data_IF_822919229817
#
_entry.id   IF_822919229817
#
_cell.length_a   1.000
_cell.length_b   1.000
_cell.length_c   1.000
_cell.angle_alpha   90.00
_cell.angle_beta   90.00
_cell.angle_gamma   90.00
#
_symmetry.space_group_name_H-M   'P 1'
#
loop_
_entity.id
_entity.type
_entity.pdbx_description
1 polymer ?
#
# COMPACT_ATOMS: atom_id res chain seq x y z
N UNK A 1 17.63 19.86 0.38
CA UNK A 1 16.63 18.90 1.06
C UNK A 1 17.26 17.53 1.65
N UNK A 2 17.13 16.89 2.85
CA UNK A 2 18.04 15.71 2.68
C UNK A 2 17.12 14.54 2.71
N UNK A 3 17.72 13.94 2.25
CA UNK A 3 17.18 12.05 2.23
C UNK A 3 16.42 11.96 3.11
N UNK A 4 15.43 11.51 3.72
CA UNK A 4 14.67 11.11 4.99
C UNK A 4 15.58 9.84 5.37
N UNK A 5 15.87 9.44 6.87
CA UNK A 5 16.61 9.27 7.28
C UNK A 5 15.69 7.47 7.42
N UNK A 6 16.09 6.24 7.38
CA UNK A 6 15.01 4.79 7.68
C UNK A 6 14.78 5.61 9.30
N UNK A 7 13.57 4.72 8.90
CA UNK A 7 12.11 5.16 10.33
C UNK A 7 11.40 4.26 10.29
N UNK A 8 10.57 4.39 11.33
CA UNK A 8 9.15 3.58 11.19
C UNK A 8 7.83 4.10 10.19
N UNK A 9 8.62 5.26 9.82
CA UNK A 9 7.24 5.97 9.08
C UNK A 9 7.66 5.77 7.74
N UNK A 10 6.75 5.32 6.67
CA UNK A 10 7.56 5.13 5.61
C UNK A 10 6.99 6.79 4.67
N UNK A 11 6.15 7.73 5.12
CA UNK A 11 5.52 8.45 4.25
C UNK A 11 6.62 9.57 3.82
N UNK A 12 7.48 10.01 4.84
CA UNK A 12 8.11 10.86 4.11
C UNK A 12 9.44 10.50 3.35
N UNK A 13 9.59 9.10 3.12
CA UNK A 13 10.48 8.44 1.95
C UNK A 13 9.37 7.96 0.84
N UNK A 14 8.06 8.12 0.68
CA UNK A 14 7.57 8.05 -0.52
C UNK A 14 6.80 9.23 -1.15
N UNK A 15 6.98 10.87 -0.49
CA UNK A 15 7.01 11.96 -0.53
C UNK A 15 8.17 12.25 -1.28
N UNK A 16 9.44 12.01 -0.91
CA UNK A 16 10.75 12.58 -0.95
C UNK A 16 10.78 11.56 -2.34
N UNK A 17 10.46 10.40 -2.76
CA UNK A 17 10.24 9.31 -3.81
C UNK A 17 9.81 9.76 -5.03
N UNK A 18 8.22 10.30 -4.68
CA UNK A 18 7.50 10.71 -5.70
C UNK A 18 8.29 12.17 -6.53
N UNK A 19 8.81 12.99 -5.72
CA UNK A 19 9.43 14.73 -5.61
C UNK A 19 10.94 14.24 -6.42
N UNK A 20 11.73 13.42 -6.60
CA UNK A 20 13.08 12.94 -6.56
C UNK A 20 13.22 12.54 -7.90
N UNK A 21 12.41 11.30 -7.74
CA UNK A 21 12.52 10.21 -8.71
C UNK A 21 11.84 9.76 -9.73
N UNK A 22 10.64 10.33 -9.05
CA UNK A 22 9.09 10.39 -10.44
C UNK A 22 8.42 11.42 -10.63
N UNK A 23 9.37 12.34 -9.97
CA UNK A 23 8.64 13.42 -10.82
C UNK A 23 7.73 13.79 -12.02
N UNK A 24 6.66 14.25 -12.60
CA UNK A 24 6.12 13.56 -13.45
C UNK A 24 5.70 12.53 -14.35
N UNK A 25 5.70 11.22 -13.56
CA UNK A 25 5.54 10.09 -13.63
C UNK A 25 3.94 9.84 -13.50
N UNK A 26 3.20 8.99 -14.94
CA UNK A 26 1.93 8.81 -14.88
C UNK A 26 1.75 7.80 -14.08
N UNK A 27 0.44 7.09 -14.12
CA UNK A 27 0.05 5.61 -13.50
C UNK A 27 0.29 4.59 -14.55
N UNK A 28 1.01 3.51 -14.53
CA UNK A 28 0.97 2.22 -15.73
C UNK A 28 2.06 1.46 -15.02
N UNK A 29 2.30 0.58 -16.34
CA UNK A 29 3.59 -0.36 -15.61
C UNK A 29 4.62 -0.12 -16.38
N UNK A 30 4.78 1.22 -18.06
CA UNK A 30 6.02 0.64 -18.72
C UNK A 30 6.88 2.25 -17.94
N UNK A 31 8.02 1.78 -17.22
CA UNK A 31 9.05 2.74 -16.78
C UNK A 31 9.58 3.79 -17.51
N UNK A 32 9.83 3.07 -19.01
CA UNK A 32 10.23 3.74 -19.86
C UNK A 32 9.97 4.91 -20.54
N UNK A 33 8.62 5.01 -20.31
CA UNK A 33 7.77 5.88 -20.42
C UNK A 33 7.26 6.82 -19.58
N UNK A 34 7.87 6.80 -18.12
CA UNK A 34 7.67 7.43 -16.69
C UNK A 34 6.51 6.83 -16.43
N UNK A 35 6.17 5.34 -16.78
CA UNK A 35 4.89 4.91 -15.44
C UNK A 35 5.49 4.56 -14.38
N UNK A 36 4.63 4.34 -13.65
CA UNK A 36 4.50 3.37 -12.72
C UNK A 36 3.54 3.11 -11.68
N UNK A 37 3.24 1.74 -11.62
CA UNK A 37 1.81 1.10 -10.71
C UNK A 37 2.04 1.13 -9.03
N UNK A 38 1.36 0.87 -8.42
CA UNK A 38 1.28 1.40 -6.90
C UNK A 38 2.09 0.50 -6.43
N UNK A 39 2.48 -1.12 -6.75
CA UNK A 39 3.30 -2.28 -6.33
C UNK A 39 4.64 -1.80 -6.54
N UNK A 40 4.75 -1.66 -8.08
CA UNK A 40 6.01 -0.63 -8.23
C UNK A 40 6.36 0.70 -7.46
N UNK A 41 5.55 1.26 -7.13
CA UNK A 41 6.08 2.75 -5.92
C UNK A 41 6.40 1.94 -4.76
N UNK A 42 5.40 1.18 -4.17
CA UNK A 42 5.27 0.67 -2.74
C UNK A 42 6.95 0.02 -2.74
N UNK A 43 7.15 -0.66 -3.80
CA UNK A 43 8.49 -1.64 -3.40
C UNK A 43 9.28 -0.44 -3.48
N UNK A 44 9.51 0.61 -4.27
CA UNK A 44 10.64 1.40 -4.53
C UNK A 44 10.87 2.01 -3.36
N UNK A 45 9.48 2.80 -2.37
CA UNK A 45 9.27 3.35 -0.83
C UNK A 45 10.33 1.94 0.15
N UNK A 46 10.00 0.69 0.38
CA UNK A 46 10.37 -0.05 0.94
C UNK A 46 11.69 -0.35 0.51
N UNK A 47 12.26 -0.54 -0.48
CA UNK A 47 13.80 -0.69 -0.85
C UNK A 47 14.30 0.58 -0.30
N UNK A 48 14.26 1.32 -0.75
CA UNK A 48 14.44 2.85 0.28
C UNK A 48 14.32 3.51 2.21
N UNK A 49 13.30 2.59 2.45
CA UNK A 49 13.28 2.44 3.66
C UNK A 49 14.68 1.36 4.52
N UNK A 50 14.67 0.24 3.67
CA UNK A 50 15.50 -0.96 3.99
C UNK A 50 17.01 -0.62 3.92
N UNK A 51 17.13 0.60 2.79
CA UNK A 51 18.62 0.71 2.74
C UNK A 51 19.21 0.14 1.57
N UNK A 52 18.49 -0.96 1.41
CA UNK A 52 19.16 -2.24 0.36
C UNK A 52 18.24 -2.58 -0.97
N UNK A 53 18.63 -3.68 -1.81
CA UNK A 53 17.69 -3.86 -3.05
C UNK A 53 16.93 -4.82 -2.10
N UNK A 54 15.78 -4.85 -2.56
CA UNK A 54 14.77 -6.17 -2.17
C UNK A 54 15.10 -7.11 -3.33
N UNK A 55 14.99 -8.67 -2.97
CA UNK A 55 15.35 -9.64 -3.12
C UNK A 55 14.31 -9.82 -4.48
N UNK A 56 14.34 -10.91 -5.04
CA UNK A 56 13.09 -11.30 -6.21
C UNK A 56 11.63 -11.64 -5.50
N UNK A 57 12.08 -12.23 -4.62
CA UNK A 57 11.06 -12.94 -3.85
C UNK A 57 10.48 -11.96 -2.89
N UNK A 58 11.03 -11.11 -2.33
CA UNK A 58 10.80 -9.93 -1.64
C UNK A 58 9.47 -8.74 -2.61
N UNK A 59 10.36 -8.72 -3.83
CA UNK A 59 9.42 -7.89 -4.90
C UNK A 59 8.32 -8.69 -5.37
N UNK A 60 8.45 -9.87 -5.02
CA UNK A 60 7.08 -10.71 -5.64
C UNK A 60 6.41 -10.61 -4.95
N UNK A 61 6.32 -11.25 -3.22
CA UNK A 61 5.58 -10.42 -2.55
C UNK A 61 4.35 -9.32 -2.41
N UNK A 62 5.08 -8.11 -2.65
CA UNK A 62 4.79 -6.90 -1.98
C UNK A 62 3.56 -6.65 -3.67
N UNK A 63 4.72 -7.18 -5.02
CA UNK A 63 3.77 -6.82 -5.86
C UNK A 63 2.52 -8.12 -6.16
N UNK A 64 2.24 -9.41 -4.94
CA UNK A 64 1.08 -10.01 -5.22
C UNK A 64 1.44 -10.89 -6.72
N UNK A 65 2.51 -11.22 -7.06
CA UNK A 65 2.75 -11.51 -8.39
C UNK A 65 2.65 -13.10 -8.09
N UNK A 66 1.87 -13.83 -8.26
CA UNK A 66 1.72 -15.31 -7.95
C UNK A 66 0.69 -15.32 -9.02
N UNK A 67 1.07 -16.89 -9.33
CA UNK A 67 0.07 -17.61 -9.97
C UNK A 67 -0.84 -18.09 -9.28
N UNK A 68 -2.31 -17.45 -8.59
CA UNK A 68 -3.60 -17.69 -8.05
C UNK A 68 -4.42 -18.11 -9.17
N UNK A 69 -4.90 -19.42 -9.23
CA UNK A 69 -5.95 -19.78 -9.66
C UNK A 69 -7.01 -19.09 -9.80
N UNK A 70 -7.26 -18.49 -8.58
CA UNK A 70 -8.51 -17.74 -8.66
C UNK A 70 -7.75 -16.65 -7.61
N UNK A 71 -7.63 -15.48 -8.03
CA UNK A 71 -7.75 -14.31 -6.84
C UNK A 71 -9.02 -14.42 -5.84
N UNK A 72 -9.84 -14.46 -6.35
CA UNK A 72 -11.09 -13.97 -5.55
C UNK A 72 -11.06 -14.64 -4.39
N UNK A 73 -11.35 -15.98 -4.82
CA UNK A 73 -11.32 -17.07 -3.68
C UNK A 73 -10.31 -17.11 -2.94
N UNK A 74 -8.43 -17.14 -3.00
CA UNK A 74 -7.45 -16.95 -2.74
C UNK A 74 -7.70 -15.83 -1.70
N UNK A 75 -8.77 -14.11 -1.89
CA UNK A 75 -8.90 -13.40 -0.90
C UNK A 75 -9.57 -13.83 0.15
N UNK A 76 -10.87 -14.72 -0.49
CA UNK A 76 -12.14 -14.83 0.42
C UNK A 76 -11.56 -15.97 1.67
N UNK A 77 -10.44 -16.53 0.73
CA UNK A 77 -9.96 -17.91 1.79
C UNK A 77 -8.66 -17.23 2.97
N UNK A 78 -8.72 -15.92 2.24
CA UNK A 78 -7.51 -15.33 3.61
C UNK A 78 -6.22 -15.65 3.43
N UNK A 79 -6.02 -16.13 2.11
CA UNK A 79 -4.40 -16.51 1.60
C UNK A 79 -3.68 -15.71 2.04
N UNK A 80 -2.34 -15.71 2.96
CA UNK A 80 -1.57 -14.87 3.37
C UNK A 80 -0.78 -13.78 2.51
N UNK A 81 -0.71 -14.27 1.24
CA UNK A 81 0.02 -13.80 0.00
C UNK A 81 -0.57 -12.83 -0.53
N UNK A 82 -2.01 -12.54 -0.48
CA UNK A 82 -2.81 -11.91 -1.05
C UNK A 82 -2.89 -10.57 -0.11
N UNK A 83 -2.31 -10.88 1.02
CA UNK A 83 -1.65 -9.93 2.14
C UNK A 83 -1.01 -8.78 1.63
N UNK A 84 0.28 -8.86 0.43
CA UNK A 84 1.01 -8.49 -0.71
C UNK A 84 1.94 -7.61 0.31
N UNK A 85 2.01 -6.32 0.40
CA UNK A 85 3.60 -5.25 1.28
C UNK A 85 3.05 -5.91 3.03
N UNK A 86 1.93 -6.02 3.39
CA UNK A 86 2.21 -6.62 4.80
C UNK A 86 2.47 -8.29 5.27
N UNK A 87 2.02 -9.05 4.23
CA UNK A 87 2.81 -9.99 3.83
C UNK A 87 4.57 -9.97 3.59
N UNK A 88 4.86 -9.56 2.66
CA UNK A 88 6.21 -9.39 2.89
C UNK A 88 7.11 -8.81 4.42
N UNK A 89 6.44 -7.64 4.54
CA UNK A 89 6.97 -6.87 5.62
C UNK A 89 7.25 -8.10 6.79
N UNK A 90 5.60 -8.50 7.13
CA UNK A 90 6.15 -9.06 8.62
C UNK A 90 6.11 -10.16 8.79
N UNK A 91 5.98 -11.44 7.43
CA UNK A 91 5.91 -12.64 7.71
C UNK A 91 7.42 -13.46 6.66
N UNK A 92 7.76 -12.70 5.61
CA UNK A 92 8.74 -12.52 4.83
C UNK A 92 10.01 -12.22 5.43
N UNK A 93 10.44 -10.89 5.71
CA UNK A 93 11.31 -9.95 5.88
C UNK A 93 11.60 -10.02 6.98
N UNK A 94 10.25 -10.12 8.13
CA UNK A 94 10.59 -10.43 9.61
C UNK A 94 10.75 -8.53 10.36
N UNK A 95 10.08 -7.39 9.34
CA UNK A 95 10.96 -6.45 9.50
C UNK A 95 9.73 -5.30 9.68
N UNK A 96 8.71 -5.67 10.40
CA UNK A 96 7.52 -4.93 10.29
C UNK A 96 6.65 -5.98 11.06
N UNK A 97 5.79 -5.30 11.86
CA UNK A 97 4.76 -5.63 12.79
C UNK A 97 3.14 -5.27 12.01
N UNK A 98 1.91 -6.28 12.16
CA UNK A 98 1.04 -5.87 11.54
C UNK A 98 0.29 -4.76 12.29
N UNK A 99 -0.48 -4.39 12.11
CA UNK A 99 -1.48 -3.03 12.53
C UNK A 99 -2.74 -3.42 12.69
N UNK A 100 -3.46 -3.14 13.81
CA UNK A 100 -4.78 -3.56 13.60
C UNK A 100 -5.65 -1.70 13.29
N UNK A 101 -6.86 -2.07 12.53
CA UNK A 101 -7.72 -0.55 11.87
C UNK A 101 -7.52 0.44 13.08
N UNK A 102 -7.54 0.27 14.06
CA UNK A 102 -7.75 0.93 15.32
C UNK A 102 -6.23 1.84 15.59
N UNK A 103 -5.33 1.10 15.58
CA UNK A 103 -4.09 1.30 15.88
C UNK A 103 -3.45 2.21 14.91
N UNK A 104 -3.78 2.14 13.67
CA UNK A 104 -3.46 2.50 12.18
C UNK A 104 -2.95 4.23 12.26
N UNK A 105 -2.04 4.47 11.78
CA UNK A 105 -1.13 5.39 11.93
C UNK A 105 -0.59 5.83 10.08
N UNK A 106 -0.31 7.27 10.42
CA UNK A 106 0.44 8.01 9.70
C UNK A 106 1.90 7.15 9.09
N UNK A 107 2.21 6.60 8.07
CA UNK A 107 3.51 6.09 7.53
C UNK A 107 3.53 4.74 7.56
N UNK A 108 2.09 3.78 8.12
CA UNK A 108 1.83 2.91 7.95
C UNK A 108 1.07 1.84 6.19
N UNK A 109 2.05 0.94 6.00
CA UNK A 109 2.06 0.60 4.40
C UNK A 109 0.79 -0.24 4.42
N UNK A 110 -0.08 -0.19 3.58
CA UNK A 110 -1.23 -0.88 3.63
C UNK A 110 -1.80 -1.66 2.03
N UNK A 111 -2.45 -2.90 2.18
CA UNK A 111 -2.89 -3.32 1.22
C UNK A 111 -4.47 -3.63 1.45
N UNK A 112 -5.30 -3.57 0.40
CA UNK A 112 -6.43 -3.82 0.77
C UNK A 112 -7.04 -4.28 -0.59
N UNK A 113 -8.51 -4.83 -0.44
CA UNK A 113 -9.44 -5.46 -1.20
C UNK A 113 -10.61 -5.26 -1.27
N UNK A 114 -11.41 -4.63 -1.80
CA UNK A 114 -12.66 -3.96 -2.18
C UNK A 114 -13.82 -5.11 -2.34
N UNK A 115 -14.92 -5.39 -2.40
CA UNK A 115 -15.06 -6.62 -2.96
C UNK A 115 -16.68 -5.40 -3.95
N UNK A 116 -16.36 -5.59 -5.37
CA UNK A 116 -17.53 -4.80 -6.10
C UNK A 116 -18.81 -5.56 -6.01
N UNK A 117 -20.25 -4.91 -6.46
CA UNK A 117 -21.44 -5.69 -6.34
C UNK A 117 -21.46 -6.67 -7.65
N UNK A 118 -20.22 -6.68 -8.59
CA UNK A 118 -20.18 -8.07 -9.54
C UNK A 118 -19.01 -9.31 -8.73
N UNK A 119 -19.42 -8.97 -7.45
CA UNK A 119 -18.41 -10.19 -6.45
C UNK A 119 -16.85 -10.05 -6.52
N UNK A 120 -16.16 -9.33 -7.84
CA UNK A 120 -15.26 -9.11 -7.86
C UNK A 120 -14.44 -8.30 -6.59
N UNK A 121 -13.23 -8.51 -6.57
CA UNK A 121 -12.41 -7.97 -5.52
C UNK A 121 -11.66 -6.58 -6.69
N UNK A 122 -11.29 -5.42 -5.74
CA UNK A 122 -10.35 -4.82 -6.85
C UNK A 122 -9.30 -4.02 -5.32
N UNK A 123 -8.06 -4.29 -5.87
CA UNK A 123 -7.04 -3.79 -4.68
C UNK A 123 -6.39 -3.32 -4.83
N UNK A 124 -5.66 -2.59 -4.02
CA UNK A 124 -3.87 -1.39 -3.82
C UNK A 124 -3.72 -1.67 -3.02
N UNK A 125 -2.24 -1.15 -3.12
CA UNK A 125 -1.34 -1.11 -2.38
C UNK A 125 -0.82 0.23 -2.14
N UNK A 126 -0.59 0.99 -0.87
CA UNK A 126 -0.24 2.25 -0.50
C UNK A 126 0.21 3.03 0.44
N UNK A 127 0.55 3.48 1.15
CA UNK A 127 1.02 4.12 2.55
C UNK A 127 -0.10 4.90 2.95
N UNK A 128 -0.56 5.05 4.22
CA UNK A 128 -1.21 5.96 4.97
C UNK A 128 -0.36 7.50 5.16
N UNK A 129 -1.04 8.29 4.90
CA UNK A 129 -0.87 10.00 5.23
C UNK A 129 -2.02 10.17 6.33
N UNK A 130 -2.95 10.02 6.55
CA UNK A 130 -3.58 10.71 7.43
C UNK A 130 -4.86 9.59 7.97
N UNK A 131 -5.18 9.32 9.39
CA UNK A 131 -5.86 8.09 9.75
C UNK A 131 -6.74 9.50 10.91
N UNK A 132 -8.28 9.21 10.54
CA UNK A 132 -9.24 9.90 11.25
C UNK A 132 -10.65 8.69 11.95
N UNK A 133 -11.37 9.33 12.69
CA UNK A 133 -12.41 8.23 12.41
C UNK A 133 -13.82 9.41 12.33
N UNK A 134 -14.80 9.18 11.34
CA UNK A 134 -15.77 9.64 10.87
C UNK A 134 -16.92 9.64 11.69
N UNK A 135 -18.33 10.72 11.63
CA UNK A 135 -19.12 10.93 12.46
C UNK A 135 -20.15 9.70 12.52
N UNK A 136 -19.85 8.22 11.94
CA UNK A 136 -20.37 7.20 12.34
C UNK A 136 -19.22 6.22 13.31
N UNK A 137 -18.17 6.82 13.81
CA UNK A 137 -17.36 5.95 14.55
C UNK A 137 -16.13 5.32 13.54
N UNK A 138 -16.23 5.24 12.72
CA UNK A 138 -15.53 4.57 12.06
C UNK A 138 -14.14 4.43 11.42
N UNK A 139 -13.33 4.05 11.39
CA UNK A 139 -11.61 4.35 11.41
C UNK A 139 -11.42 4.33 9.61
N UNK A 140 -11.18 5.65 9.13
CA UNK A 140 -10.29 6.28 8.14
C UNK A 140 -9.04 6.58 7.72
N UNK A 141 -9.16 6.39 6.57
CA UNK A 141 -7.62 6.51 6.14
C UNK A 141 -7.21 7.34 4.71
N UNK A 142 -6.54 8.30 4.40
CA UNK A 142 -6.25 8.88 3.56
C UNK A 142 -4.62 8.02 3.11
N UNK A 143 -4.53 7.82 2.03
CA UNK A 143 -3.45 7.07 1.18
C UNK A 143 -2.73 7.89 -0.21
N UNK A 144 -1.36 7.65 -0.09
CA UNK A 144 -0.35 8.06 -0.99
C UNK A 144 -0.02 7.04 -1.40
N UNK A 145 -0.11 6.77 -2.84
CA UNK A 145 0.54 6.24 -3.61
C UNK A 145 -0.09 6.31 -5.13
N UNK A 146 0.59 5.21 -5.75
CA UNK A 146 0.18 5.54 -7.48
C UNK A 146 -1.26 5.01 -8.01
N UNK A 147 -2.13 5.69 -7.99
CA UNK A 147 -3.22 5.02 -8.80
C UNK A 147 -3.91 5.44 -9.94
N UNK A 148 -4.53 4.68 -10.88
CA UNK A 148 -5.17 5.10 -12.25
C UNK A 148 -6.41 6.52 -11.89
N UNK A 149 -6.84 6.05 -10.74
CA UNK A 149 -7.92 7.42 -10.46
C UNK A 149 -7.51 8.96 -10.31
N UNK A 150 -6.25 8.81 -10.49
CA UNK A 150 -5.25 9.93 -9.74
C UNK A 150 -4.02 10.07 -11.08
N UNK A 151 -4.05 9.89 -11.90
CA UNK A 151 -3.02 9.54 -13.00
C UNK A 151 -1.79 9.30 -12.42
N UNK A 152 -1.36 8.88 -11.36
CA UNK A 152 0.18 9.07 -10.71
C UNK A 152 0.11 9.16 -9.59
N UNK A 153 1.01 9.37 -8.71
CA UNK A 153 1.15 9.23 -7.33
C UNK A 153 0.63 10.85 -6.77
N UNK A 154 -0.32 10.12 -5.91
CA UNK A 154 -0.69 11.79 -4.88
C UNK A 154 -1.74 11.01 -3.97
N UNK A 155 -2.27 12.05 -3.36
CA UNK A 155 -3.66 11.54 -1.64
C UNK A 155 -4.27 10.95 -2.69
N UNK A 156 -5.14 10.08 -2.23
CA UNK A 156 -6.26 10.06 -2.58
C UNK A 156 -7.37 9.70 -1.48
N UNK A 157 -8.14 10.77 -1.42
CA UNK A 157 -9.48 10.47 -0.78
C UNK A 157 -10.55 9.99 -1.38
N UNK A 158 -11.62 9.18 -1.54
CA UNK A 158 -12.25 8.26 -2.24
C UNK A 158 -13.22 9.39 -2.37
N UNK A 159 -14.01 9.46 -3.28
CA UNK A 159 -14.92 11.03 -3.81
C UNK A 159 -15.98 11.42 -2.59
N UNK A 160 -16.33 11.07 -1.49
CA UNK A 160 -17.51 11.26 -0.62
C UNK A 160 -16.09 11.66 0.93
N UNK A 161 -14.70 12.34 0.55
CA UNK A 161 -13.86 12.91 1.50
C UNK A 161 -14.00 11.81 2.72
N UNK A 162 -14.42 10.53 2.41
CA UNK A 162 -14.59 9.34 3.68
C UNK A 162 -13.53 8.42 3.50
N UNK A 163 -12.13 8.23 2.52
CA UNK A 163 -10.60 7.86 3.01
C UNK A 163 -11.02 6.34 2.56
N UNK A 164 -10.19 5.83 2.94
CA UNK A 164 -10.40 4.10 2.92
C UNK A 164 -10.82 3.98 3.85
N UNK A 165 -12.13 3.39 4.63
CA UNK A 165 -12.84 2.55 5.78
C UNK A 165 -11.63 2.00 5.77
N UNK A 166 -11.16 1.68 7.26
CA UNK A 166 -9.81 0.76 7.54
C UNK A 166 -10.88 -0.74 7.86
N UNK A 167 -12.02 -0.63 8.12
CA UNK A 167 -12.62 -1.96 8.28
C UNK A 167 -14.28 -2.31 8.28
N UNK A 168 -14.60 -3.27 7.62
CA UNK A 168 -16.43 -3.51 7.99
C UNK A 168 -16.51 -4.56 6.83
N UNK A 169 -17.77 -4.68 6.23
CA UNK A 169 -18.12 -5.65 5.49
C UNK A 169 -17.47 -5.62 3.76
N UNK A 170 -17.39 -6.16 2.97
CA UNK A 170 -17.21 -6.60 1.70
C UNK A 170 -15.76 -5.49 1.50
N UNK A 171 -14.90 -5.75 2.21
CA UNK A 171 -13.42 -5.33 2.41
C UNK A 171 -12.60 -6.39 3.20
N UNK A 172 -11.12 -6.53 2.92
CA UNK A 172 -9.73 -6.99 3.38
C UNK A 172 -8.93 -6.00 3.86
N UNK A 173 -8.09 -5.38 5.03
CA UNK A 173 -7.07 -4.40 4.94
C UNK A 173 -6.55 -5.10 5.84
N UNK A 174 -4.83 -4.85 5.07
CA UNK A 174 -4.28 -5.18 5.81
C UNK A 174 -2.88 -4.32 5.91
N UNK A 175 -2.43 -4.14 7.31
CA UNK A 175 -1.66 -2.84 8.24
C UNK A 175 -0.31 -3.16 8.32
N UNK A 176 0.89 -2.93 7.75
CA UNK A 176 2.00 -2.92 8.27
C UNK A 176 2.40 -1.99 8.67
N UNK A 177 3.56 -1.72 10.00
CA UNK A 177 4.80 -0.43 10.11
C UNK A 177 5.96 -1.56 10.48
N UNK A 178 6.65 -0.63 10.03
CA UNK A 178 8.33 -0.77 9.88
C UNK A 178 8.66 -1.15 11.32
N UNK A 179 9.54 -1.77 11.60
CA UNK A 179 10.51 -1.98 13.31
C UNK A 179 11.25 -1.01 12.65
N UNK A 180 11.47 0.13 13.74
CA UNK A 180 12.62 1.21 13.84
C UNK A 180 14.16 0.61 14.15
#
# INVERSE_FOLDING_TARGET
MIRPAAGANALPVALWLSEKKFAGYKWGLDRSRKQIDCCSFVIDVVQQCVRRPLTSEEKRAIAMNYKFTNLNKAIDANDPRTRGVQYALVDLMRIGRPVKPKDAAQGDFVQYWIKGSNGLYSGHTAIISLVWTDAAGKRRAEIYGSNQSTNGIAFTRFRSESGLLLEGPGRRVHIARLLG
#
